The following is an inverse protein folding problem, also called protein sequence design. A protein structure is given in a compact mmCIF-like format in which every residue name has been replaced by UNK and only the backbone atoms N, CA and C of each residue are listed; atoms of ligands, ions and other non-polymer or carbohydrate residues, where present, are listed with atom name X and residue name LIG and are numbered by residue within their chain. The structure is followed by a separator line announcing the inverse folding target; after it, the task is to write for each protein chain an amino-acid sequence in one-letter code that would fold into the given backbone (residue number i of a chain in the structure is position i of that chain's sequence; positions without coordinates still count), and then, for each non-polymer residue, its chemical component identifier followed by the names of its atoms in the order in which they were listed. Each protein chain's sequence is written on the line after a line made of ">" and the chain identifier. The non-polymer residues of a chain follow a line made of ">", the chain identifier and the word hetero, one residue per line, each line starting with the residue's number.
data_IF_518974935372
#
_entry.id   IF_518974935372
#
_cell.length_a   1.000
_cell.length_b   1.000
_cell.length_c   1.000
_cell.angle_alpha   90.00
_cell.angle_beta   90.00
_cell.angle_gamma   90.00
#
_symmetry.space_group_name_H-M   'P 1'
#
loop_
_entity.id
_entity.type
_entity.pdbx_description
1 polymer ?
#
# COMPACT_ATOMS: atom_id res chain seq x y z
N UNK A 1 -12.23 -7.45 -1.52
CA UNK A 1 -12.40 -6.26 -0.98
C UNK A 1 -11.41 -5.70 -0.94
N UNK A 2 -11.82 -4.27 -0.83
CA UNK A 2 -10.82 -3.42 -1.30
C UNK A 2 -10.79 -2.47 -0.72
N UNK A 3 -9.81 -2.06 0.17
CA UNK A 3 -9.56 -0.94 1.12
C UNK A 3 -8.67 0.15 0.48
N UNK A 4 -9.12 1.42 0.87
CA UNK A 4 -7.83 2.64 0.33
C UNK A 4 -7.70 3.11 2.04
N UNK A 5 -6.73 4.12 1.71
CA UNK A 5 -5.95 4.75 3.11
C UNK A 5 -5.19 5.81 2.78
N UNK A 6 -5.63 7.43 2.72
CA UNK A 6 -4.67 8.75 2.59
C UNK A 6 -3.26 8.01 3.38
N UNK A 7 -2.36 9.55 2.77
CA UNK A 7 -1.12 9.06 3.48
C UNK A 7 -1.16 10.44 4.88
N UNK A 8 -1.31 9.55 6.01
CA UNK A 8 -1.11 9.74 7.22
C UNK A 8 0.65 9.63 8.20
N UNK A 9 1.34 9.36 7.24
CA UNK A 9 2.90 9.15 7.66
C UNK A 9 3.03 7.75 7.56
N UNK A 10 4.13 7.62 7.70
CA UNK A 10 5.14 6.60 7.33
C UNK A 10 4.88 5.20 8.27
N UNK A 11 4.21 6.11 9.54
CA UNK A 11 4.15 4.91 11.07
C UNK A 11 2.62 4.18 10.77
N UNK A 12 2.18 5.07 10.37
CA UNK A 12 0.43 4.90 9.97
C UNK A 12 0.12 4.16 9.21
N UNK A 13 0.58 4.20 8.23
CA UNK A 13 0.61 3.39 6.98
C UNK A 13 1.49 2.25 6.93
N UNK A 14 1.96 1.82 7.63
CA UNK A 14 3.00 0.72 8.17
C UNK A 14 1.63 -0.16 8.94
N UNK A 15 1.10 0.20 10.14
CA UNK A 15 0.16 0.11 10.58
C UNK A 15 -1.42 -0.20 9.86
N UNK A 16 -1.50 0.22 8.79
CA UNK A 16 -2.55 -0.14 8.07
C UNK A 16 -2.61 -0.70 7.30
N UNK A 17 -0.85 -1.42 6.69
CA UNK A 17 -0.78 -2.38 5.63
C UNK A 17 -0.79 -4.31 6.92
N UNK A 18 -0.06 -3.78 8.12
CA UNK A 18 -0.37 -4.98 9.20
C UNK A 18 -1.68 -5.04 9.50
N UNK A 19 -2.95 -4.07 9.57
CA UNK A 19 -3.80 -4.81 10.58
C UNK A 19 -4.64 -5.05 8.93
N UNK A 20 -4.63 -4.23 7.71
CA UNK A 20 -5.14 -4.95 6.56
C UNK A 20 -5.54 -6.32 6.18
N UNK A 21 -4.20 -7.01 6.46
CA UNK A 21 -3.77 -8.91 6.31
C UNK A 21 -5.18 -9.31 6.98
N UNK A 22 -5.74 -8.95 7.97
CA UNK A 22 -6.32 -9.51 8.56
C UNK A 22 -8.56 -9.90 8.11
N UNK A 23 -8.38 -8.18 7.19
CA UNK A 23 -9.52 -8.33 6.45
C UNK A 23 -9.23 -8.77 4.76
N UNK A 24 -8.38 -9.16 4.07
CA UNK A 24 -8.08 -9.03 2.54
C UNK A 24 -7.74 -10.76 2.58
N UNK A 25 -8.84 -11.06 1.83
CA UNK A 25 -8.44 -12.81 1.22
C UNK A 25 -7.35 -12.44 -0.34
N UNK A 26 -7.70 -13.43 -0.94
CA UNK A 26 -6.91 -13.46 -2.39
C UNK A 26 -7.23 -12.22 -3.50
N UNK A 27 -8.82 -12.33 -3.30
CA UNK A 27 -9.20 -11.55 -4.49
C UNK A 27 -9.24 -9.78 -3.76
N UNK A 28 -8.75 -9.55 -2.63
CA UNK A 28 -8.67 -8.68 -1.98
C UNK A 28 -7.65 -7.60 -2.33
N UNK A 29 -8.09 -6.04 -2.14
CA UNK A 29 -6.35 -5.30 -2.09
C UNK A 29 -7.04 -3.91 -1.40
N UNK A 30 -5.59 -3.70 -1.45
CA UNK A 30 -5.10 -2.70 -0.18
C UNK A 30 -4.12 -1.42 -1.16
N UNK A 31 -4.99 -0.46 -1.15
CA UNK A 31 -4.41 1.11 -2.24
C UNK A 31 -4.12 2.24 -0.53
N UNK A 32 -2.83 2.79 -1.02
CA UNK A 32 -2.50 3.66 0.15
C UNK A 32 -2.34 4.80 -0.60
N UNK A 33 -2.18 5.93 -0.52
CA UNK A 33 -2.16 7.38 -1.25
C UNK A 33 -0.87 7.34 -0.06
N UNK A 34 0.50 7.97 -0.78
CA UNK A 34 1.74 8.16 0.28
C UNK A 34 2.90 9.37 -0.54
N UNK A 35 3.46 9.68 0.38
CA UNK A 35 4.52 10.83 0.23
C UNK A 35 5.71 10.59 -0.91
N UNK A 36 6.12 11.36 -1.30
CA UNK A 36 7.01 11.34 -2.24
C UNK A 36 8.31 10.55 -1.48
N UNK A 37 8.84 9.65 -1.91
CA UNK A 37 10.37 8.63 -1.44
C UNK A 37 10.06 7.60 -0.56
N UNK A 38 8.35 7.37 -0.18
CA UNK A 38 7.79 6.14 0.57
C UNK A 38 7.74 4.98 -0.20
N UNK A 39 7.56 4.90 -1.46
CA UNK A 39 7.05 3.84 -1.74
C UNK A 39 7.71 2.52 -1.44
N UNK A 40 9.25 2.63 -1.72
CA UNK A 40 10.38 1.34 -1.28
C UNK A 40 9.79 1.16 0.07
N UNK A 41 9.99 2.00 0.79
CA UNK A 41 9.92 1.40 2.27
C UNK A 41 7.79 0.56 2.74
N UNK A 42 7.26 1.24 1.68
CA UNK A 42 5.99 0.68 1.52
C UNK A 42 5.53 -1.07 0.91
N UNK A 43 6.58 -0.96 -0.21
CA UNK A 43 6.83 -1.71 -0.45
C UNK A 43 7.17 -3.32 0.13
N UNK A 44 8.94 -2.52 0.56
CA UNK A 44 8.88 -3.76 1.00
C UNK A 44 8.33 -4.32 2.58
N UNK A 45 7.33 -3.85 2.82
CA UNK A 45 6.47 -3.74 4.35
C UNK A 45 5.31 -4.94 3.52
N UNK A 46 4.63 -4.71 2.67
CA UNK A 46 3.51 -5.28 1.82
C UNK A 46 4.47 -6.63 1.39
N UNK A 47 5.81 -6.70 1.19
CA UNK A 47 5.64 -7.91 0.37
C UNK A 47 6.28 -8.86 1.90
N UNK A 48 6.71 -8.42 2.72
CA UNK A 48 6.84 -9.02 4.20
C UNK A 48 5.54 -9.49 4.82
N UNK A 49 4.22 -8.61 4.83
CA UNK A 49 3.53 -8.88 5.21
C UNK A 49 2.61 -9.70 3.97
N UNK A 50 3.24 -10.30 3.42
CA UNK A 50 2.39 -11.50 2.20
C UNK A 50 1.34 -11.26 1.16
N UNK A 51 1.67 -9.45 0.77
CA UNK A 51 1.06 -9.23 -0.34
C UNK A 51 1.70 -9.78 -1.23
N UNK A 52 0.85 -10.03 -2.58
CA UNK A 52 1.54 -11.27 -3.58
C UNK A 52 1.69 -10.40 -5.37
N UNK A 53 1.26 -9.16 -5.09
CA UNK A 53 1.25 -8.37 -5.60
C UNK A 53 1.32 -6.78 -5.68
N UNK A 54 2.20 -6.06 -6.19
CA UNK A 54 2.13 -4.84 -5.53
C UNK A 54 2.21 -4.18 -6.87
N UNK A 55 1.65 -2.82 -7.28
CA UNK A 55 1.69 -1.77 -8.30
C UNK A 55 1.67 -0.82 -7.19
N UNK A 56 2.53 0.27 -8.59
CA UNK A 56 3.13 1.69 -8.11
C UNK A 56 2.54 2.46 -9.38
N UNK A 57 1.58 3.57 -8.58
CA UNK A 57 0.44 4.15 -9.40
C UNK A 57 1.15 5.51 -9.80
N UNK A 58 1.77 6.40 -10.44
CA UNK A 58 1.65 7.88 -10.64
C UNK A 58 0.75 8.53 -10.74
N UNK A 59 1.24 10.04 -10.30
CA UNK A 59 -0.24 11.45 -10.41
C UNK A 59 0.46 11.53 -11.87
N UNK A 60 -0.43 12.71 -12.44
CA UNK A 60 -0.27 13.50 -13.56
C UNK A 60 1.60 13.87 -13.51
N UNK A 61 1.68 14.04 -12.90
CA UNK A 61 3.03 14.75 -12.25
C UNK A 61 4.38 13.84 -12.53
N UNK A 62 3.93 12.82 -12.90
CA UNK A 62 4.67 11.49 -13.25
C UNK A 62 5.55 11.27 -11.75
N UNK A 63 4.99 11.41 -10.69
CA UNK A 63 5.41 10.78 -9.45
C UNK A 63 4.40 10.29 -8.59
N UNK A 64 5.53 8.84 -7.85
CA UNK A 64 5.11 7.74 -7.35
C UNK A 64 3.76 8.52 -6.21
N UNK A 65 2.58 8.21 -6.36
CA UNK A 65 1.55 8.68 -5.48
C UNK A 65 0.70 7.50 -4.07
N UNK A 66 0.43 6.62 -5.28
CA UNK A 66 -0.48 5.43 -4.98
C UNK A 66 0.52 4.09 -4.88
N UNK A 67 -0.07 2.81 -4.37
CA UNK A 67 0.76 1.62 -3.91
C UNK A 67 -0.75 1.10 -3.81
N UNK A 68 -0.50 -0.24 -4.71
CA UNK A 68 -1.92 -0.91 -4.39
C UNK A 68 -0.97 -2.31 -3.68
N UNK A 69 -1.52 -2.98 -3.28
CA UNK A 69 -1.22 -4.30 -2.84
C UNK A 69 -2.25 -5.05 -2.80
N UNK A 70 -1.92 -6.56 -3.42
CA UNK A 70 -2.81 -7.80 -4.18
C UNK A 70 -2.66 -8.71 -2.66
N UNK A 71 -4.05 -9.29 -2.39
CA UNK A 71 -3.59 -10.07 -1.29
C UNK A 71 -3.61 -11.69 -1.32
#
# INVERSE_FOLDING_TARGET
>A
IALYSKNNGLADLSKIIIGSRKYLNENGALMLEHGIGQEDYLQQKMIKEGFKKIELIKDFKDINRFIIGYG
#
